data_IF_683136994370
#
_entry.id   IF_683136994370
#
_cell.length_a   1.000
_cell.length_b   1.000
_cell.length_c   1.000
_cell.angle_alpha   90.00
_cell.angle_beta   90.00
_cell.angle_gamma   90.00
#
_symmetry.space_group_name_H-M   'P 1'
#
loop_
_entity.id
_entity.type
_entity.pdbx_description
1 polymer ?
#
# COMPACT_ATOMS: atom_id res chain seq x y z
N UNK A 1 64.98 -12.01 -26.23
CA UNK A 1 65.14 -12.93 -24.54
C UNK A 1 64.47 -12.01 -23.57
N UNK A 2 63.41 -11.87 -23.59
CA UNK A 2 63.00 -10.89 -22.17
C UNK A 2 62.69 -11.99 -20.89
N UNK A 3 63.26 -11.42 -19.84
CA UNK A 3 63.39 -12.46 -18.46
C UNK A 3 62.31 -11.47 -17.89
N UNK A 4 61.32 -12.42 -17.62
CA UNK A 4 59.81 -11.53 -16.43
C UNK A 4 60.28 -12.23 -15.07
N UNK A 5 61.05 -11.15 -14.07
CA UNK A 5 60.80 -11.68 -12.30
C UNK A 5 59.49 -11.22 -12.00
N UNK A 6 59.04 -12.50 -11.54
CA UNK A 6 57.23 -12.30 -10.56
C UNK A 6 57.54 -11.26 -8.97
N UNK A 7 57.04 -10.31 -8.81
CA UNK A 7 56.64 -9.83 -7.94
C UNK A 7 55.94 -10.75 -6.78
N UNK A 8 56.71 -11.50 -5.87
CA UNK A 8 55.89 -11.57 -4.81
C UNK A 8 55.98 -10.49 -3.80
N UNK A 9 54.28 -10.53 -3.45
CA UNK A 9 53.89 -9.16 -2.45
C UNK A 9 53.25 -10.32 -1.78
N UNK A 10 54.42 -10.36 -0.62
CA UNK A 10 53.55 -10.57 0.67
C UNK A 10 52.96 -9.77 1.58
N UNK A 11 51.30 -10.13 1.67
CA UNK A 11 50.59 -9.23 2.78
C UNK A 11 50.97 -9.65 3.86
N UNK A 12 51.41 -9.29 4.97
CA UNK A 12 50.89 -9.56 6.72
C UNK A 12 50.11 -8.71 7.01
N UNK A 13 48.69 -9.59 7.01
CA UNK A 13 47.81 -8.76 7.80
C UNK A 13 48.22 -8.95 9.44
N UNK A 14 48.49 -8.03 9.71
CA UNK A 14 48.46 -7.97 11.44
C UNK A 14 47.13 -7.50 12.17
N UNK A 15 46.71 -8.84 12.60
CA UNK A 15 45.31 -8.76 13.74
C UNK A 15 45.73 -7.60 14.36
N UNK A 16 45.53 -6.62 15.07
CA UNK A 16 45.21 -5.53 16.03
C UNK A 16 43.91 -5.97 16.23
N UNK A 17 43.55 -7.05 17.83
CA UNK A 17 42.55 -7.43 17.94
C UNK A 17 42.49 -6.29 19.26
N UNK A 18 42.04 -5.01 18.67
CA UNK A 18 41.52 -3.86 19.08
C UNK A 18 40.09 -4.24 19.72
N UNK A 19 39.83 -4.44 21.25
CA UNK A 19 39.05 -5.08 22.69
C UNK A 19 38.39 -3.80 22.52
N UNK A 20 37.40 -3.26 21.34
CA UNK A 20 36.75 -2.15 21.11
C UNK A 20 35.56 -2.19 22.69
N UNK A 21 35.57 -0.86 23.42
CA UNK A 21 34.56 -1.31 24.55
C UNK A 21 33.08 -1.32 23.93
N UNK A 22 32.63 -2.58 24.85
CA UNK A 22 31.58 -3.23 24.17
C UNK A 22 30.32 -1.41 23.97
N UNK A 23 29.71 -1.12 23.44
CA UNK A 23 28.60 0.01 23.52
C UNK A 23 27.89 -0.69 24.53
N UNK A 24 27.62 0.75 25.18
CA UNK A 24 26.76 0.31 26.59
C UNK A 24 25.75 -0.47 25.97
N UNK A 25 25.08 -1.10 27.07
CA UNK A 25 23.95 -2.23 26.55
C UNK A 25 22.47 -1.04 26.58
N UNK A 26 21.67 -0.73 25.61
CA UNK A 26 20.62 -0.38 25.08
C UNK A 26 19.81 -0.16 26.71
N UNK A 27 19.31 0.92 26.94
CA UNK A 27 18.04 1.31 28.48
C UNK A 27 16.86 0.43 27.75
N UNK A 28 16.49 -0.91 28.60
CA UNK A 28 14.99 -1.45 28.08
C UNK A 28 14.01 -0.52 28.03
N UNK A 29 13.30 -0.03 26.87
CA UNK A 29 12.80 1.01 26.42
C UNK A 29 11.66 1.12 27.47
N UNK A 30 10.80 2.21 27.82
CA UNK A 30 10.17 2.18 28.86
C UNK A 30 8.95 1.79 28.35
N UNK A 31 8.15 1.03 29.98
CA UNK A 31 7.35 0.47 29.91
C UNK A 31 6.17 1.11 29.49
N UNK A 32 5.85 1.47 28.13
CA UNK A 32 4.20 2.57 27.74
C UNK A 32 3.08 1.80 28.11
N UNK A 33 2.56 1.48 29.62
CA UNK A 33 0.75 1.13 29.07
C UNK A 33 0.19 1.54 28.93
N UNK A 34 -0.24 0.77 27.36
CA UNK A 34 -1.79 0.94 26.67
C UNK A 34 -3.00 1.20 27.34
N UNK A 35 -3.60 2.29 27.47
CA UNK A 35 -4.86 2.35 28.03
C UNK A 35 -6.00 1.95 26.88
N UNK A 36 -6.60 0.68 27.26
CA UNK A 36 -7.72 0.46 26.23
C UNK A 36 -8.58 2.15 26.21
N UNK A 37 -9.33 1.72 25.18
CA UNK A 37 -10.46 3.17 24.96
C UNK A 37 -11.27 2.23 25.69
N UNK A 38 -13.07 2.86 25.61
CA UNK A 38 -13.81 2.71 26.32
C UNK A 38 -15.00 1.31 25.28
N UNK A 39 -14.12 0.56 24.58
CA UNK A 39 -14.33 -0.59 24.01
C UNK A 39 -13.66 -2.03 24.48
N UNK A 40 -12.70 -1.72 25.13
CA UNK A 40 -11.40 -2.54 25.70
C UNK A 40 -10.36 -2.22 24.62
N UNK A 41 -10.36 -1.60 23.22
CA UNK A 41 -9.57 -2.06 21.98
C UNK A 41 -8.29 -1.19 22.79
N UNK A 42 -7.18 -1.31 22.32
CA UNK A 42 -5.73 -1.21 22.39
C UNK A 42 -5.08 -0.69 20.78
N UNK A 43 -4.54 0.58 21.40
CA UNK A 43 -3.62 1.56 20.12
C UNK A 43 -2.68 0.46 19.49
N UNK A 44 -3.30 0.54 18.62
CA UNK A 44 -1.84 -0.48 17.26
C UNK A 44 -0.73 -0.09 17.60
N UNK A 45 0.02 1.49 17.74
CA UNK A 45 1.50 1.58 17.93
C UNK A 45 1.22 2.57 18.87
N UNK A 46 2.37 3.27 19.98
CA UNK A 46 2.16 4.45 20.11
C UNK A 46 2.74 5.45 19.66
N UNK A 47 2.99 4.99 17.95
CA UNK A 47 2.59 5.82 17.21
C UNK A 47 2.03 6.45 16.56
N UNK A 48 0.63 5.39 16.15
CA UNK A 48 -0.86 5.24 15.71
C UNK A 48 -1.84 5.31 16.97
N UNK A 49 -2.02 6.42 17.64
CA UNK A 49 -2.63 6.72 18.77
C UNK A 49 -4.23 6.26 18.22
N UNK A 50 -4.74 6.34 16.92
CA UNK A 50 -5.63 6.13 16.43
C UNK A 50 -6.33 5.29 15.64
N UNK A 51 -5.67 4.49 15.36
CA UNK A 51 -5.99 2.78 14.93
C UNK A 51 -5.80 1.90 16.09
N UNK A 52 -7.15 1.27 16.61
CA UNK A 52 -7.39 0.68 17.32
C UNK A 52 -7.62 -0.97 17.20
N UNK A 53 -6.70 -2.10 17.73
CA UNK A 53 -7.15 -3.38 17.46
C UNK A 53 -8.24 -3.90 18.37
N UNK A 54 -8.54 -4.85 17.98
CA UNK A 54 -9.87 -5.23 18.81
C UNK A 54 -8.81 -6.23 19.40
N UNK A 55 -9.06 -6.45 20.66
CA UNK A 55 -8.87 -7.47 21.87
C UNK A 55 -8.66 -8.95 21.43
N UNK A 56 -9.71 -9.51 20.64
CA UNK A 56 -9.98 -10.35 20.30
C UNK A 56 -8.29 -11.32 19.18
N UNK A 57 -8.05 -10.30 18.56
CA UNK A 57 -7.18 -10.30 17.72
C UNK A 57 -5.85 -10.81 18.35
N UNK A 58 -5.10 -12.19 17.96
CA UNK A 58 -4.24 -12.71 18.58
C UNK A 58 -2.57 -12.24 18.57
N UNK A 59 -1.97 -12.33 19.05
CA UNK A 59 -0.61 -11.69 18.47
C UNK A 59 -0.11 -12.00 17.14
N UNK A 60 -0.30 -13.21 16.76
CA UNK A 60 0.04 -13.80 15.13
C UNK A 60 -0.38 -12.76 14.66
N UNK A 61 -1.74 -11.95 14.24
CA UNK A 61 -2.33 -11.48 13.92
C UNK A 61 -1.86 -10.20 13.77
N UNK A 62 -1.83 -9.58 14.96
CA UNK A 62 -1.00 -8.41 15.33
C UNK A 62 -0.25 -7.67 14.61
N UNK A 63 0.98 -8.49 14.32
CA UNK A 63 2.28 -9.03 13.51
C UNK A 63 2.04 -8.44 12.28
N UNK A 64 0.77 -9.77 11.96
CA UNK A 64 0.36 -9.37 10.07
C UNK A 64 -0.39 -8.23 9.88
N UNK A 65 -1.01 -7.77 10.82
CA UNK A 65 -1.27 -6.32 10.09
C UNK A 65 -0.65 -4.98 10.17
N UNK A 66 0.61 -5.19 11.29
CA UNK A 66 1.31 -4.43 11.41
C UNK A 66 2.68 -4.25 10.13
N UNK A 67 2.89 -5.32 10.03
CA UNK A 67 3.69 -5.85 8.49
C UNK A 67 2.66 -5.00 7.14
N UNK A 68 1.29 -5.36 6.95
CA UNK A 68 0.55 -4.96 6.14
C UNK A 68 0.82 -3.70 6.06
N UNK A 69 0.37 -2.88 6.94
CA UNK A 69 0.23 -1.33 7.43
C UNK A 69 1.60 -0.82 6.79
N UNK A 70 2.29 -1.66 6.89
CA UNK A 70 3.92 -0.99 7.22
C UNK A 70 4.19 -1.05 5.27
N UNK A 71 4.02 -2.16 4.68
CA UNK A 71 4.01 -2.07 3.45
C UNK A 71 3.04 -0.95 2.79
N UNK A 72 1.41 -1.24 3.10
CA UNK A 72 0.82 -0.36 2.35
C UNK A 72 1.16 1.37 2.67
N UNK A 73 2.20 1.63 3.71
CA UNK A 73 2.80 3.40 3.84
C UNK A 73 4.03 3.35 2.86
N UNK A 74 5.07 1.92 2.38
CA UNK A 74 5.98 1.87 1.57
C UNK A 74 5.29 2.49 0.13
N UNK A 75 3.45 1.86 -0.13
CA UNK A 75 2.73 1.99 -1.60
C UNK A 75 2.58 3.26 -1.79
N UNK A 76 1.66 3.90 -0.72
CA UNK A 76 1.78 5.27 0.28
C UNK A 76 2.87 6.17 -0.12
N UNK A 77 3.43 5.85 -0.13
CA UNK A 77 4.74 6.78 -0.17
C UNK A 77 5.39 6.85 -1.49
N UNK A 78 5.04 5.81 -2.47
CA UNK A 78 6.04 5.85 -3.39
C UNK A 78 4.68 7.20 -4.29
N UNK A 79 3.55 6.35 -4.12
CA UNK A 79 2.45 7.21 -4.58
C UNK A 79 2.47 8.71 -5.00
N UNK A 80 2.58 9.17 -3.25
CA UNK A 80 2.42 10.44 -2.94
C UNK A 80 3.93 11.13 -3.12
N UNK A 81 4.79 10.50 -3.07
CA UNK A 81 6.02 11.48 -2.61
C UNK A 81 6.62 11.99 -3.63
N UNK A 82 7.75 12.76 -3.85
CA UNK A 82 7.94 12.97 -4.93
C UNK A 82 9.48 12.41 -5.02
N UNK A 83 9.74 11.81 -6.51
CA UNK A 83 10.99 11.54 -7.24
C UNK A 83 11.34 11.94 -8.14
N UNK A 84 13.10 12.77 -8.10
CA UNK A 84 13.05 14.14 -8.91
C UNK A 84 13.59 12.77 -10.14
N UNK A 85 12.85 13.37 -11.36
CA UNK A 85 12.84 12.48 -12.44
C UNK A 85 12.04 11.51 -13.11
N UNK A 86 11.33 11.27 -11.72
CA UNK A 86 10.31 9.93 -12.00
C UNK A 86 8.94 10.49 -12.87
N UNK A 87 8.52 9.86 -13.93
CA UNK A 87 6.99 10.31 -14.18
C UNK A 87 6.07 9.76 -13.98
N UNK A 88 5.66 10.43 -12.96
CA UNK A 88 4.34 10.17 -12.12
C UNK A 88 3.06 9.79 -13.10
N UNK A 89 2.51 10.47 -14.28
CA UNK A 89 2.05 11.10 -15.42
C UNK A 89 1.47 9.43 -16.38
N UNK A 90 2.65 9.24 -16.69
CA UNK A 90 2.24 7.74 -16.76
C UNK A 90 1.69 6.53 -16.71
N UNK A 91 2.03 6.58 -15.44
CA UNK A 91 1.47 5.61 -14.54
C UNK A 91 0.08 6.10 -14.26
N UNK A 92 -0.16 7.01 -13.83
CA UNK A 92 -1.63 7.42 -13.23
C UNK A 92 -2.66 7.82 -13.81
N UNK A 93 -2.11 7.74 -15.14
CA UNK A 93 -3.01 7.53 -16.80
C UNK A 93 -3.31 6.04 -17.20
N UNK A 94 -2.44 5.45 -16.84
CA UNK A 94 -3.16 3.88 -17.45
C UNK A 94 -3.71 3.42 -15.53
N UNK A 95 -4.16 3.90 -14.04
CA UNK A 95 -5.03 3.79 -13.17
C UNK A 95 -5.85 4.52 -12.87
N UNK A 96 -5.75 5.37 -13.31
CA UNK A 96 -6.41 6.27 -13.29
C UNK A 96 -7.60 6.85 -14.77
N UNK A 97 -6.75 7.09 -15.55
CA UNK A 97 -7.51 6.81 -16.71
C UNK A 97 -6.79 8.55 -17.20
N UNK A 98 -6.85 8.96 -18.14
CA UNK A 98 -6.50 9.92 -19.25
C UNK A 98 -6.76 11.55 -18.27
N UNK A 99 -8.00 11.42 -17.85
CA UNK A 99 -8.28 12.93 -17.62
C UNK A 99 -7.79 12.96 -15.66
N UNK A 100 -7.03 12.45 -15.46
CA UNK A 100 -6.67 11.93 -13.86
C UNK A 100 -6.13 13.54 -13.54
N UNK A 101 -5.41 14.29 -14.34
CA UNK A 101 -4.43 15.11 -14.16
C UNK A 101 -5.56 16.68 -15.02
N UNK A 102 -6.83 16.63 -15.32
CA UNK A 102 -7.44 17.16 -16.17
C UNK A 102 -7.34 19.17 -15.96
N UNK A 103 -6.96 19.78 -17.05
CA UNK A 103 -6.68 21.64 -17.12
C UNK A 103 -7.86 22.17 -17.10
N UNK A 104 -8.31 23.31 -16.65
CA UNK A 104 -9.67 23.65 -16.76
C UNK A 104 -9.97 24.42 -17.98
N UNK A 105 -10.47 23.61 -18.98
CA UNK A 105 -11.12 23.97 -20.01
C UNK A 105 -12.73 24.37 -19.87
N UNK A 106 -13.74 25.22 -20.44
CA UNK A 106 -15.18 25.72 -20.18
C UNK A 106 -15.62 24.47 -20.44
N UNK A 107 -15.09 23.63 -21.37
CA UNK A 107 -16.59 22.54 -21.42
C UNK A 107 -15.71 21.27 -20.54
N UNK A 108 -15.07 21.10 -19.68
CA UNK A 108 -14.58 19.95 -18.54
C UNK A 108 -14.74 19.76 -17.11
N UNK A 109 -15.76 20.95 -17.32
CA UNK A 109 -15.75 21.03 -15.46
C UNK A 109 -15.86 19.71 -14.53
N UNK A 110 -16.90 18.72 -15.16
CA UNK A 110 -16.26 17.08 -14.61
C UNK A 110 -14.97 16.72 -14.31
N UNK A 111 -14.63 16.47 -15.12
CA UNK A 111 -12.76 16.30 -15.47
C UNK A 111 -12.04 16.69 -14.09
N UNK A 112 -11.97 18.46 -14.51
CA UNK A 112 -11.32 19.11 -13.61
C UNK A 112 -11.98 18.47 -12.08
N UNK A 113 -13.11 18.54 -11.61
CA UNK A 113 -13.52 18.44 -10.17
C UNK A 113 -12.93 17.04 -10.01
N UNK A 114 -13.07 15.69 -10.78
CA UNK A 114 -12.39 14.53 -10.70
C UNK A 114 -10.78 14.55 -10.48
N UNK A 115 -10.24 15.11 -11.28
CA UNK A 115 -8.79 15.36 -10.98
C UNK A 115 -8.35 16.54 -9.64
N UNK A 116 -9.49 17.37 -9.04
CA UNK A 116 -9.03 17.49 -7.81
C UNK A 116 -9.07 17.46 -6.90
N UNK A 117 -10.42 16.08 -7.00
CA UNK A 117 -10.84 15.39 -6.07
C UNK A 117 -9.15 13.82 -6.27
N UNK A 118 -9.06 13.47 -7.01
CA UNK A 118 -7.57 12.54 -6.98
C UNK A 118 -6.80 13.32 -6.25
N UNK A 119 -6.14 14.42 -6.63
CA UNK A 119 -4.87 15.19 -5.66
C UNK A 119 -5.31 14.92 -4.42
N UNK A 120 -6.58 15.66 -4.05
CA UNK A 120 -6.89 15.77 -2.56
C UNK A 120 -6.92 14.61 -1.93
N UNK A 121 -7.22 13.73 -2.30
CA UNK A 121 -7.63 11.71 -2.15
C UNK A 121 -5.50 11.50 -1.78
N UNK A 122 -4.73 11.89 -2.78
CA UNK A 122 -3.27 11.99 -2.56
C UNK A 122 -2.73 12.47 -1.18
N UNK A 123 -3.49 13.82 -1.34
CA UNK A 123 -3.29 14.37 0.35
C UNK A 123 -3.39 13.71 1.41
N UNK A 124 -4.07 13.30 1.49
CA UNK A 124 -5.43 12.88 2.61
C UNK A 124 -4.57 11.31 3.03
N UNK A 125 -3.87 10.57 2.22
CA UNK A 125 -3.40 9.29 1.99
C UNK A 125 -1.90 9.63 2.42
N UNK A 126 -1.25 10.69 2.19
CA UNK A 126 -0.14 11.35 2.78
C UNK A 126 -0.40 11.74 4.01
N UNK A 127 -1.06 12.71 4.38
CA UNK A 127 -1.26 13.15 5.93
C UNK A 127 -2.13 11.49 6.67
N UNK A 128 -2.73 10.82 6.42
CA UNK A 128 -2.44 9.50 7.10
C UNK A 128 -1.48 8.10 7.53
N UNK A 129 -0.15 8.59 6.77
CA UNK A 129 1.10 7.66 6.82
C UNK A 129 2.19 8.72 7.28
N UNK A 130 2.25 10.20 6.99
CA UNK A 130 3.56 11.37 6.99
C UNK A 130 2.55 12.45 8.75
N UNK A 131 1.36 12.41 8.43
CA UNK A 131 1.08 13.45 8.71
C UNK A 131 0.36 13.59 10.65
N UNK A 132 -0.20 14.42 11.14
CA UNK A 132 -1.08 14.58 12.02
C UNK A 132 -2.47 14.13 11.81
N UNK A 133 -2.55 12.91 11.83
CA UNK A 133 -4.27 12.55 11.82
C UNK A 133 -5.01 13.61 13.01
N UNK A 134 -6.11 13.99 12.17
CA UNK A 134 -7.48 14.96 12.96
C UNK A 134 -7.59 14.19 14.17
N UNK A 135 -7.68 15.19 15.11
CA UNK A 135 -8.09 14.58 16.59
C UNK A 135 -9.19 13.83 16.65
N UNK A 136 -9.84 14.00 15.55
CA UNK A 136 -11.22 13.44 15.95
C UNK A 136 -11.77 12.28 15.30
N UNK A 137 -11.04 11.95 14.35
CA UNK A 137 -10.52 10.41 13.34
C UNK A 137 -10.26 9.59 14.12
N UNK A 138 -10.77 8.31 13.73
CA UNK A 138 -10.49 7.22 14.60
C UNK A 138 -10.59 5.63 13.17
N UNK A 139 -9.60 4.58 13.75
CA UNK A 139 -9.37 3.49 13.03
C UNK A 139 -9.58 2.86 13.70
N UNK A 140 -10.43 1.25 13.51
CA UNK A 140 -11.23 0.05 14.35
C UNK A 140 -10.87 -1.26 13.59
N UNK A 141 -9.51 -1.92 13.69
CA UNK A 141 -9.73 -3.23 13.57
C UNK A 141 -10.22 -4.12 14.28
N UNK A 142 -10.91 -5.13 13.27
CA UNK A 142 -11.15 -5.91 13.93
C UNK A 142 -11.02 -7.53 13.14
N UNK A 143 -10.12 -8.74 14.14
CA UNK A 143 -10.06 -9.93 13.37
C UNK A 143 -10.97 -11.15 13.36
N UNK A 144 -11.78 -10.53 14.50
CA UNK A 144 -13.50 -11.67 14.31
C UNK A 144 -14.10 -11.23 13.58
N UNK A 145 -15.18 -11.73 12.92
CA UNK A 145 -16.25 -11.35 12.20
C UNK A 145 -17.55 -12.09 12.87
N UNK A 146 -17.41 -11.63 14.03
CA UNK A 146 -19.03 -11.71 14.37
C UNK A 146 -20.23 -11.60 13.99
N UNK A 147 -20.09 -10.60 12.97
CA UNK A 147 -21.22 -10.33 12.21
C UNK A 147 -21.22 -11.14 10.96
N UNK A 148 -20.62 -11.60 10.92
CA UNK A 148 -21.22 -12.85 9.44
C UNK A 148 -20.63 -11.72 8.16
N UNK A 149 -19.62 -10.94 8.27
CA UNK A 149 -19.96 -9.85 7.22
C UNK A 149 -18.66 -10.06 5.85
N UNK A 150 -17.79 -11.43 6.58
CA UNK A 150 -16.80 -11.86 5.59
C UNK A 150 -17.49 -12.93 4.87
N UNK A 151 -17.54 -12.93 3.33
CA UNK A 151 -17.81 -13.72 2.74
C UNK A 151 -16.54 -15.13 2.71
N UNK A 152 -17.01 -16.22 2.33
CA UNK A 152 -15.77 -17.48 2.11
C UNK A 152 -15.16 -17.23 1.46
N UNK A 153 -13.93 -17.31 1.43
CA UNK A 153 -12.91 -16.97 0.63
C UNK A 153 -12.21 -15.36 0.30
N UNK A 154 -12.57 -14.94 0.83
CA UNK A 154 -12.95 -13.24 1.02
C UNK A 154 -11.46 -13.05 1.25
N UNK A 155 -10.49 -12.32 0.38
CA UNK A 155 -9.58 -11.96 0.92
C UNK A 155 -9.06 -10.42 1.51
N UNK A 156 -9.54 -9.66 1.18
CA UNK A 156 -10.22 -8.10 1.85
C UNK A 156 -10.72 -7.95 2.92
N UNK A 157 -10.72 -7.15 3.45
CA UNK A 157 -11.59 -6.81 4.29
C UNK A 157 -13.08 -6.32 4.30
N UNK A 158 -13.70 -6.08 5.17
CA UNK A 158 -14.80 -5.30 5.41
C UNK A 158 -14.59 -3.68 5.55
N UNK A 159 -14.63 -3.01 4.47
CA UNK A 159 -14.32 -1.33 5.48
C UNK A 159 -15.91 -1.21 5.55
N UNK A 160 -16.10 -0.61 6.78
CA UNK A 160 -17.80 0.53 7.11
C UNK A 160 -17.13 1.93 7.94
N UNK A 161 -17.44 2.80 7.27
CA UNK A 161 -17.65 4.25 8.21
C UNK A 161 -18.94 3.92 9.12
N UNK A 162 -20.33 3.33 9.09
CA UNK A 162 -21.12 3.27 9.30
C UNK A 162 -21.29 2.37 10.60
N UNK A 163 -20.46 1.61 11.02
CA UNK A 163 -20.63 0.44 12.22
C UNK A 163 -20.38 1.25 12.91
N UNK A 164 -20.24 2.33 13.45
CA UNK A 164 -19.57 2.80 14.91
C UNK A 164 -20.38 3.95 14.74
N UNK A 165 -21.38 4.41 13.68
CA UNK A 165 -21.56 5.71 13.70
C UNK A 165 -23.44 5.80 14.49
N UNK A 166 -23.71 4.45 14.62
CA UNK A 166 -24.96 4.21 15.33
C UNK A 166 -25.17 4.60 16.30
N UNK A 167 -23.92 3.82 17.31
CA UNK A 167 -24.20 3.86 18.47
C UNK A 167 -23.01 4.76 19.28
N UNK A 168 -21.78 5.35 18.52
CA UNK A 168 -20.50 5.94 19.01
C UNK A 168 -21.23 7.72 18.81
N UNK A 169 -20.69 8.38 19.68
CA UNK A 169 -20.41 9.61 19.47
C UNK A 169 -19.24 10.46 18.27
N UNK A 170 -18.96 9.19 17.98
CA UNK A 170 -17.87 9.81 16.59
C UNK A 170 -18.84 9.34 15.19
N UNK A 171 -18.29 10.96 14.73
CA UNK A 171 -19.30 10.77 13.44
C UNK A 171 -18.08 10.16 12.14
N UNK A 172 -16.45 10.42 12.71
CA UNK A 172 -15.35 10.27 11.94
C UNK A 172 -14.68 8.77 12.49
N UNK A 173 -15.36 7.70 12.52
CA UNK A 173 -15.12 5.99 13.21
C UNK A 173 -14.71 5.03 11.57
N UNK A 174 -13.84 4.98 11.27
CA UNK A 174 -13.93 3.69 10.35
C UNK A 174 -13.39 2.34 10.39
N UNK A 175 -14.21 1.55 10.58
CA UNK A 175 -13.98 0.19 10.66
C UNK A 175 -13.73 -0.57 9.78
N UNK A 176 -12.98 -1.55 9.99
CA UNK A 176 -12.25 -2.70 8.82
C UNK A 176 -12.01 -4.24 9.67
N UNK A 177 -13.12 -4.79 9.51
CA UNK A 177 -13.12 -6.33 9.56
C UNK A 177 -11.97 -7.06 8.72
N UNK A 178 -10.87 -7.95 9.51
CA UNK A 178 -10.14 -8.10 8.26
C UNK A 178 -10.99 -9.73 8.72
N UNK A 179 -10.97 -10.71 7.18
CA UNK A 179 -11.26 -11.47 6.87
C UNK A 179 -10.42 -12.49 7.31
N UNK A 180 -10.49 -13.93 7.32
CA UNK A 180 -9.46 -15.03 7.71
C UNK A 180 -8.68 -15.04 6.63
N UNK A 181 -8.90 -15.10 5.49
CA UNK A 181 -7.77 -15.62 4.20
C UNK A 181 -6.73 -14.54 4.07
N UNK A 182 -7.19 -13.19 4.94
CA UNK A 182 -6.75 -11.76 4.58
C UNK A 182 -4.86 -12.39 5.62
N UNK A 183 -5.02 -12.86 6.37
CA UNK A 183 -3.95 -13.72 7.28
C UNK A 183 -3.11 -14.53 6.61
N UNK A 184 -3.67 -15.06 5.83
CA UNK A 184 -2.99 -16.27 4.96
C UNK A 184 -2.25 -15.97 3.84
N UNK A 185 -2.18 -14.92 3.31
CA UNK A 185 -1.60 -14.33 1.89
C UNK A 185 -0.61 -13.57 2.31
N UNK A 186 0.90 -13.78 1.28
CA UNK A 186 2.00 -13.76 1.29
C UNK A 186 2.26 -12.12 1.47
N UNK A 187 3.34 -11.64 1.61
CA UNK A 187 4.13 -9.95 1.66
C UNK A 187 4.33 -9.85 0.19
N UNK A 188 4.16 -7.76 0.39
CA UNK A 188 4.47 -7.71 -0.69
C UNK A 188 6.12 -8.10 -1.03
N UNK A 189 6.94 -7.49 -0.19
CA UNK A 189 8.61 -8.39 0.33
C UNK A 189 8.47 -9.49 -1.18
N UNK A 190 7.81 -10.50 -0.19
CA UNK A 190 7.89 -11.86 -0.48
C UNK A 190 7.99 -12.15 -1.88
N UNK A 191 6.96 -11.53 -2.89
CA UNK A 191 7.26 -10.90 -4.22
C UNK A 191 8.11 -10.21 -4.71
N UNK A 192 8.28 -9.39 -3.95
CA UNK A 192 9.39 -8.72 -4.72
C UNK A 192 10.89 -9.11 -4.81
N UNK A 193 11.20 -9.97 -3.60
CA UNK A 193 12.58 -10.86 -2.88
C UNK A 193 12.36 -12.09 -4.44
N UNK A 194 11.32 -12.56 -5.04
CA UNK A 194 10.84 -13.55 -5.89
C UNK A 194 11.31 -13.21 -7.44
N UNK A 195 10.81 -12.09 -7.55
CA UNK A 195 11.12 -11.39 -8.98
C UNK A 195 12.23 -10.87 -8.61
N UNK A 196 13.35 -10.47 -7.93
CA UNK A 196 13.96 -9.39 -8.01
C UNK A 196 15.18 -10.03 -9.38
N UNK A 197 15.33 -10.57 -9.74
CA UNK A 197 16.44 -11.61 -10.63
C UNK A 197 15.72 -11.76 -12.38
N UNK A 198 14.49 -11.21 -12.12
CA UNK A 198 13.99 -11.50 -13.81
C UNK A 198 13.22 -10.17 -14.05
N UNK A 199 13.77 -9.23 -14.56
CA UNK A 199 13.81 -8.15 -15.12
C UNK A 199 12.35 -8.12 -16.03
N UNK A 200 12.22 -9.27 -17.06
CA UNK A 200 10.86 -9.54 -17.51
C UNK A 200 9.63 -9.64 -16.75
N UNK A 201 9.56 -9.83 -15.46
CA UNK A 201 8.70 -9.77 -14.23
C UNK A 201 7.96 -8.67 -13.74
N UNK A 202 9.16 -7.69 -13.83
CA UNK A 202 8.87 -6.42 -13.35
C UNK A 202 8.03 -5.68 -13.35
N UNK A 203 7.57 -5.93 -15.01
CA UNK A 203 6.68 -5.04 -15.96
C UNK A 203 5.54 -5.84 -15.73
N UNK A 204 5.23 -7.56 -14.86
CA UNK A 204 3.90 -7.80 -14.70
C UNK A 204 3.32 -7.62 -13.83
N UNK A 205 2.15 -6.55 -13.55
CA UNK A 205 1.56 -6.35 -12.32
C UNK A 205 1.03 -7.06 -11.44
N UNK A 206 0.81 -8.52 -12.31
CA UNK A 206 -0.09 -9.91 -11.61
C UNK A 206 0.56 -10.50 -10.63
N UNK A 207 2.16 -9.94 -11.03
CA UNK A 207 2.80 -10.69 -9.89
C UNK A 207 2.83 -10.46 -8.79
N UNK A 208 2.46 -9.19 -8.39
CA UNK A 208 2.55 -8.16 -7.16
C UNK A 208 1.43 -7.86 -6.59
N UNK A 209 -0.16 -8.11 -7.07
CA UNK A 209 -1.16 -7.33 -7.01
C UNK A 209 -2.10 -7.77 -5.84
N UNK A 210 -1.87 -8.76 -5.59
CA UNK A 210 -2.20 -9.82 -4.62
C UNK A 210 -1.44 -9.83 -3.52
N UNK A 211 -1.10 -9.06 -2.14
CA UNK A 211 -0.69 -9.41 -1.16
C UNK A 211 -1.48 -8.63 -0.18
N UNK A 212 -0.83 -8.65 1.14
CA UNK A 212 -1.15 -8.26 2.41
C UNK A 212 -0.56 -6.19 2.53
N UNK A 213 0.18 -5.88 1.99
CA UNK A 213 0.19 -4.55 1.79
C UNK A 213 -0.96 -3.66 0.43
N UNK A 214 -1.16 -4.54 -0.45
CA UNK A 214 -1.96 -3.91 -1.42
C UNK A 214 -3.60 -4.10 -0.71
N UNK A 215 -3.89 -5.08 -0.26
CA UNK A 215 -4.92 -5.10 0.70
C UNK A 215 -5.35 -4.32 1.55
N UNK A 216 -4.11 -4.53 1.97
CA UNK A 216 -4.46 -3.13 3.25
C UNK A 216 -5.04 -1.84 2.36
N UNK A 217 -3.92 -1.43 1.60
CA UNK A 217 -4.49 -0.34 1.16
C UNK A 217 -5.48 -0.05 0.15
N UNK A 218 -6.14 -0.85 -0.44
CA UNK A 218 -7.48 -0.95 -0.71
C UNK A 218 -8.42 -0.91 -0.21
N UNK A 219 -8.22 -1.59 1.34
CA UNK A 219 -9.81 -0.66 2.63
C UNK A 219 -8.96 0.51 2.70
N UNK A 220 -8.07 1.05 3.04
CA UNK A 220 -7.50 2.50 3.50
C UNK A 220 -8.26 3.40 2.55
N UNK A 221 -8.15 3.33 1.44
CA UNK A 221 -9.04 3.79 0.35
C UNK A 221 -10.01 4.17 0.41
N UNK A 222 -11.11 2.94 1.30
CA UNK A 222 -12.55 3.12 1.45
C UNK A 222 -12.92 4.13 2.69
N UNK A 223 -11.87 4.66 3.53
CA UNK A 223 -12.35 5.17 4.77
C UNK A 223 -12.54 6.75 4.47
N UNK A 224 -13.82 6.89 3.99
CA UNK A 224 -14.31 8.14 3.40
C UNK A 224 -13.85 9.60 4.31
N UNK A 225 -13.71 10.32 4.12
CA UNK A 225 -13.77 11.81 4.58
C UNK A 225 -12.33 11.56 5.24
N UNK A 226 -11.89 10.89 5.60
CA UNK A 226 -10.67 10.76 6.30
C UNK A 226 -9.21 10.66 4.92
N UNK A 227 -9.79 9.70 4.08
CA UNK A 227 -9.02 9.45 3.16
C UNK A 227 -9.14 9.76 1.69
N UNK A 228 -10.83 9.18 1.19
CA UNK A 228 -11.36 9.36 0.00
C UNK A 228 -12.33 10.32 -0.19
N UNK A 229 -12.67 11.28 -0.53
CA UNK A 229 -13.45 12.21 -0.99
C UNK A 229 -13.84 12.33 -2.47
N UNK A 230 -14.61 11.86 -3.06
CA UNK A 230 -15.74 11.10 -2.49
C UNK A 230 -15.75 9.72 -2.17
N UNK A 231 -16.51 8.66 -1.58
CA UNK A 231 -16.39 7.63 -0.95
C UNK A 231 -16.23 6.94 -2.03
N UNK A 232 -15.36 5.73 -1.90
CA UNK A 232 -14.82 4.95 -3.16
C UNK A 232 -16.18 3.90 -3.07
N UNK A 233 -16.67 3.52 -4.30
CA UNK A 233 -17.59 2.69 -4.26
C UNK A 233 -17.50 0.99 -3.47
N UNK A 234 -18.73 0.77 -2.38
CA UNK A 234 -18.57 -0.23 -1.73
C UNK A 234 -18.35 -1.69 -2.77
N UNK A 235 -18.95 -1.60 -3.74
CA UNK A 235 -19.41 -2.59 -4.55
C UNK A 235 -18.51 -3.26 -5.76
N UNK A 236 -17.43 -2.92 -6.21
CA UNK A 236 -16.44 -3.23 -7.35
C UNK A 236 -15.47 -4.66 -6.42
N UNK A 237 -16.05 -5.93 -5.93
CA UNK A 237 -15.23 -6.46 -5.16
C UNK A 237 -13.98 -6.93 -6.59
N UNK A 238 -12.96 -6.49 -6.91
CA UNK A 238 -12.12 -6.75 -7.57
C UNK A 238 -11.22 -7.44 -7.08
N UNK A 239 -10.71 -7.71 -5.82
CA UNK A 239 -10.13 -8.16 -5.22
C UNK A 239 -9.86 -10.01 -5.55
N UNK A 240 -9.98 -10.66 -6.65
CA UNK A 240 -10.77 -11.47 -7.64
C UNK A 240 -9.74 -11.80 -8.66
N UNK A 241 -9.83 -13.08 -9.55
CA UNK A 241 -9.18 -13.18 -10.43
C UNK A 241 -8.86 -12.29 -11.10
N UNK A 242 -7.94 -11.63 -12.43
CA UNK A 242 -7.69 -10.64 -13.42
C UNK A 242 -7.83 -9.37 -12.63
N UNK A 243 -7.64 -9.06 -11.35
CA UNK A 243 -7.62 -7.54 -10.86
C UNK A 243 -7.04 -7.12 -11.81
N UNK A 244 -5.97 -6.91 -12.35
CA UNK A 244 -5.24 -5.98 -13.19
C UNK A 244 -5.74 -5.83 -14.11
N UNK A 245 -6.34 -6.76 -14.91
CA UNK A 245 -6.51 -6.16 -16.33
C UNK A 245 -8.33 -5.84 -15.67
N UNK A 246 -9.13 -6.11 -15.35
CA UNK A 246 -9.87 -5.55 -14.94
C UNK A 246 -10.51 -4.04 -14.61
N UNK A 247 -8.96 -3.52 -13.43
CA UNK A 247 -8.93 -1.76 -13.17
C UNK A 247 -8.00 -1.28 -14.73
N UNK A 248 -7.02 -2.24 -15.26
CA UNK A 248 -6.85 -1.30 -16.59
C UNK A 248 -7.94 -1.15 -17.48
N UNK A 249 -8.80 -2.15 -17.53
CA UNK A 249 -10.19 -1.65 -18.43
C UNK A 249 -11.01 -0.93 -17.93
N UNK A 250 -10.93 -1.00 -16.89
CA UNK A 250 -12.32 0.20 -16.26
C UNK A 250 -11.20 1.79 -16.46
N UNK A 251 -10.30 1.97 -16.39
CA UNK A 251 -9.49 3.17 -16.75
C UNK A 251 -9.32 3.36 -18.22
N UNK A 252 -9.48 2.28 -19.07
CA UNK A 252 -8.90 2.75 -20.25
C UNK A 252 -10.67 3.03 -21.37
N UNK A 253 -11.72 2.07 -20.45
CA UNK A 253 -12.96 1.71 -20.98
C UNK A 253 -14.10 3.28 -20.61
N UNK A 254 -13.79 3.00 -18.89
CA UNK A 254 -15.07 3.84 -18.37
C UNK A 254 -14.28 5.67 -17.67
N UNK A 255 -12.88 5.45 -18.30
CA UNK A 255 -12.06 6.44 -18.42
C UNK A 255 -12.09 7.13 -16.65
N UNK A 256 -11.69 8.17 -16.22
CA UNK A 256 -11.31 8.65 -14.80
C UNK A 256 -12.73 8.65 -14.17
N UNK A 257 -13.61 8.87 -14.82
CA UNK A 257 -14.99 8.81 -14.35
C UNK A 257 -14.98 7.43 -13.42
N UNK A 258 -14.82 6.52 -14.06
CA UNK A 258 -14.77 5.31 -12.86
C UNK A 258 -14.14 5.05 -12.07
N UNK A 259 -12.59 5.36 -12.33
CA UNK A 259 -11.44 4.87 -11.66
C UNK A 259 -11.27 5.59 -10.05
N UNK A 260 -12.08 7.35 -10.61
CA UNK A 260 -11.42 8.29 -9.32
C UNK A 260 -12.39 7.44 -7.96
N UNK A 261 -13.37 7.17 -8.28
CA UNK A 261 -14.45 6.35 -7.22
C UNK A 261 -14.20 4.97 -6.75
N UNK A 262 -13.04 4.28 -7.36
CA UNK A 262 -12.75 2.98 -7.34
C UNK A 262 -11.44 2.70 -6.56
N UNK A 263 -11.36 1.89 -5.33
CA UNK A 263 -10.15 1.98 -4.57
C UNK A 263 -9.17 1.12 -5.14
N UNK A 264 -8.98 0.18 -5.65
CA UNK A 264 -8.44 -0.74 -6.59
C UNK A 264 -7.60 0.12 -7.51
N UNK A 265 -8.47 0.98 -8.60
CA UNK A 265 -7.82 1.84 -9.32
C UNK A 265 -6.33 2.55 -8.35
N UNK A 266 -6.75 2.90 -7.44
CA UNK A 266 -5.60 4.15 -6.70
C UNK A 266 -5.07 2.96 -6.12
N UNK A 267 -5.05 1.51 -5.77
CA UNK A 267 -4.34 0.45 -5.11
C UNK A 267 -3.27 0.07 -6.24
N UNK A 268 -3.87 -0.37 -7.40
CA UNK A 268 -3.18 -0.52 -8.51
C UNK A 268 -1.92 0.79 -8.94
N UNK A 269 -2.30 1.72 -9.42
CA UNK A 269 -1.49 3.15 -9.44
C UNK A 269 -0.43 3.00 -8.32
N UNK A 270 -1.00 2.75 -7.01
CA UNK A 270 0.62 2.99 -5.95
C UNK A 270 0.96 1.76 -6.33
N UNK A 271 1.23 0.75 -6.51
CA UNK A 271 1.92 -0.58 -6.84
C UNK A 271 2.51 -0.56 -7.87
N UNK A 272 1.90 -0.11 -8.91
CA UNK A 272 2.91 0.17 -10.21
C UNK A 272 4.15 1.29 -9.99
N UNK A 273 3.37 2.61 -9.25
CA UNK A 273 4.80 3.39 -9.01
C UNK A 273 5.33 2.80 -8.28
N UNK A 274 5.38 2.25 -7.05
CA UNK A 274 6.24 1.30 -6.21
C UNK A 274 7.16 0.86 -7.01
N UNK A 275 6.72 -0.45 -7.95
CA UNK A 275 7.32 -1.10 -8.54
C UNK A 275 8.06 -0.68 -9.32
N UNK A 276 7.73 0.47 -10.27
CA UNK A 276 8.60 1.44 -11.70
C UNK A 276 10.18 1.33 -10.72
N UNK A 277 9.83 2.41 -9.45
CA UNK A 277 10.65 3.04 -8.66
C UNK A 277 11.75 1.76 -7.93
N UNK A 278 11.05 0.85 -7.81
CA UNK A 278 11.77 -0.25 -7.33
C UNK A 278 12.70 -1.14 -8.09
N UNK A 279 12.18 -1.37 -8.98
CA UNK A 279 12.73 -1.83 -10.11
C UNK A 279 13.69 -1.16 -11.15
N UNK A 280 13.27 0.46 -10.94
CA UNK A 280 14.01 1.02 -11.82
C UNK A 280 13.59 0.80 -13.42
N UNK A 281 12.09 0.35 -13.78
CA UNK A 281 11.95 -0.14 -15.18
C UNK A 281 11.45 0.95 -16.15
N UNK A 282 11.64 1.24 -16.97
CA UNK A 282 11.70 2.11 -17.94
C UNK A 282 10.02 2.35 -18.11
N UNK A 283 9.41 1.85 -18.14
CA UNK A 283 8.04 0.70 -18.24
C UNK A 283 7.49 1.19 -17.22
N UNK A 284 6.20 1.40 -16.22
CA UNK A 284 4.90 0.87 -15.50
C UNK A 284 4.65 -0.53 -15.67
N UNK A 285 4.40 -1.09 -14.29
CA UNK A 285 3.82 -2.43 -14.78
C UNK A 285 2.60 -2.20 -14.87
N UNK A 286 2.31 -3.40 -15.61
CA UNK A 286 0.79 -3.40 -16.20
C UNK A 286 -0.05 -5.37 -16.28
N UNK A 287 -1.10 -5.25 -16.70
CA UNK A 287 -1.09 -6.26 -16.55
C UNK A 287 -0.74 -7.61 -17.51
N UNK A 288 -0.43 -8.69 -17.39
CA UNK A 288 0.04 -9.58 -18.25
C UNK A 288 -0.47 -9.74 -20.00
N UNK A 289 -1.69 -9.61 -19.91
CA UNK A 289 -2.68 -9.50 -21.01
C UNK A 289 -2.02 -8.32 -21.57
N UNK A 290 -1.05 -7.25 -21.08
CA UNK A 290 -1.20 -5.89 -21.85
C UNK A 290 0.41 -6.10 -22.12
N UNK A 291 1.41 -6.93 -21.51
CA UNK A 291 2.81 -6.92 -20.87
C UNK A 291 3.07 -7.59 -22.73
N UNK A 292 4.31 -6.59 -22.81
CA UNK A 292 5.12 -6.89 -24.34
C UNK A 292 5.16 -8.26 -24.44
N UNK A 293 4.36 -9.08 -25.10
CA UNK A 293 4.61 -11.48 -25.04
C UNK A 293 6.08 -10.96 -25.50
N UNK A 294 6.94 -12.54 -24.83
CA UNK A 294 8.12 -12.59 -25.39
C UNK A 294 7.88 -12.45 -27.03
N UNK A 295 9.14 -11.44 -27.54
CA UNK A 295 9.25 -10.95 -28.88
C UNK A 295 9.80 -12.47 -29.61
N UNK A 296 9.40 -13.14 -30.48
CA UNK A 296 10.01 -14.29 -31.04
C UNK A 296 11.10 -13.79 -31.18
N UNK A 297 12.54 -15.24 -30.77
CA UNK A 297 13.51 -15.10 -31.71
C UNK A 297 13.23 -14.48 -33.21
N UNK A 298 13.95 -12.89 -33.28
CA UNK A 298 14.22 -12.36 -34.54
C UNK A 298 15.59 -13.76 -35.08
#
# INVERSE_FOLDING_TARGET
MHISIPIIAIWLEFFLVNSSPQPPQPSPPPSYSFIPNSKGFLPFSLFLPRIFIDHTCSEAQKILLQQAWDEAQLLAKAQTGFLEGYDYGAVHQIYLGDEWNALATSHERLARTRSTAIFANFNRLKMLFEGPVSTDEFIYWYCEDSDTKCRPGQISGVTSNAFESRTSAYHNAHTTIWCSEFFNIGTLKDQTDFYFESESNHTIIDNFDINRGTIMLHEIWKYEHLVCHPRTHPEKLFIQEDRADQIWDLASHEGTKSAYVTADSYTMDALAVYLQQLFSSAIPAVPRSQAPGPQAPQ
#
